data_IF_516817509903
#
_entry.id   IF_516817509903
#
_cell.length_a   1.000
_cell.length_b   1.000
_cell.length_c   1.000
_cell.angle_alpha   90.00
_cell.angle_beta   90.00
_cell.angle_gamma   90.00
#
_symmetry.space_group_name_H-M   'P 1'
#
loop_
_entity.id
_entity.type
_entity.pdbx_description
1 polymer ?
#
# COMPACT_ATOMS: atom_id res chain seq x y z
N UNK A 1 -6.40 53.11 38.03
CA UNK A 1 -7.31 53.97 38.70
C UNK A 1 -8.67 53.67 37.83
N UNK A 2 -9.40 53.40 38.79
CA UNK A 2 -10.95 52.80 38.80
C UNK A 2 -10.84 51.08 38.07
N UNK A 3 -11.29 50.02 38.08
CA UNK A 3 -13.05 49.48 39.31
C UNK A 3 -14.02 49.68 38.00
N UNK A 4 -14.86 48.67 38.24
CA UNK A 4 -15.40 47.33 38.54
C UNK A 4 -16.43 46.82 37.21
N UNK A 5 -16.58 45.77 37.29
CA UNK A 5 -17.16 45.04 37.95
C UNK A 5 -17.69 43.50 36.50
N UNK A 6 -17.41 42.29 36.73
CA UNK A 6 -18.09 42.00 38.26
C UNK A 6 -19.77 40.89 38.01
N UNK A 7 -19.50 39.72 37.22
CA UNK A 7 -20.70 38.97 37.68
C UNK A 7 -20.55 37.26 37.14
N UNK A 8 -20.66 36.75 38.33
CA UNK A 8 -20.65 35.26 38.53
C UNK A 8 -22.02 34.86 38.16
N UNK A 9 -22.53 33.95 37.56
CA UNK A 9 -23.76 32.88 37.76
C UNK A 9 -23.25 31.14 37.63
N UNK A 10 -23.21 30.49 39.07
CA UNK A 10 -23.33 29.36 39.25
C UNK A 10 -24.69 28.62 38.91
N UNK A 11 -25.23 27.04 38.42
CA UNK A 11 -25.86 26.87 38.40
C UNK A 11 -26.59 25.80 37.55
N UNK A 12 -27.19 24.77 37.55
CA UNK A 12 -27.43 23.92 38.29
C UNK A 12 -27.29 21.86 37.32
N UNK A 13 -27.16 21.20 38.64
CA UNK A 13 -27.10 19.55 38.00
C UNK A 13 -28.61 19.26 37.14
N UNK A 14 -28.37 18.48 37.00
CA UNK A 14 -29.30 17.21 37.16
C UNK A 14 -28.58 15.87 36.28
N UNK A 15 -28.42 15.18 37.16
CA UNK A 15 -28.17 13.29 36.95
C UNK A 15 -29.42 13.00 36.55
N UNK A 16 -29.25 12.25 35.80
CA UNK A 16 -30.03 11.00 35.70
C UNK A 16 -29.39 9.64 35.35
N UNK A 17 -29.66 8.38 36.19
CA UNK A 17 -29.64 7.16 36.36
C UNK A 17 -30.30 6.39 36.43
N UNK A 18 -30.19 5.28 36.29
CA UNK A 18 -30.96 4.35 34.68
C UNK A 18 -32.11 4.15 35.12
N UNK A 19 -32.96 3.01 34.03
CA UNK A 19 -33.93 2.58 34.07
C UNK A 19 -33.25 0.78 33.68
N UNK A 20 -33.24 0.06 34.47
CA UNK A 20 -33.19 -1.44 35.01
C UNK A 20 -34.50 -1.59 34.67
N UNK A 21 -35.36 -2.63 33.60
CA UNK A 21 -36.09 -3.81 34.13
C UNK A 21 -35.80 -5.22 33.35
N UNK A 22 -35.69 -6.25 34.49
CA UNK A 22 -35.60 -7.76 34.16
C UNK A 22 -36.88 -8.03 33.02
N UNK A 23 -37.03 -9.16 32.73
CA UNK A 23 -36.45 -10.43 32.73
C UNK A 23 -36.70 -11.70 32.16
N UNK A 24 -36.56 -12.89 32.83
CA UNK A 24 -36.60 -14.09 32.64
C UNK A 24 -36.27 -15.11 31.40
N UNK A 25 -35.02 -15.66 31.49
CA UNK A 25 -35.29 -17.13 31.44
C UNK A 25 -36.30 -18.00 30.33
N UNK A 26 -35.69 -18.89 29.64
CA UNK A 26 -35.52 -20.23 29.33
C UNK A 26 -34.77 -20.92 28.54
N UNK A 27 -34.22 -22.12 28.48
CA UNK A 27 -33.48 -22.69 27.21
C UNK A 27 -34.38 -23.65 27.22
N UNK A 28 -33.77 -23.95 25.66
CA UNK A 28 -33.99 -25.21 24.88
C UNK A 28 -33.20 -25.84 23.65
N UNK A 29 -32.95 -26.55 24.05
CA UNK A 29 -31.41 -27.64 23.85
C UNK A 29 -32.39 -28.21 22.28
N UNK A 30 -32.25 -28.17 21.48
CA UNK A 30 -31.95 -29.65 20.12
C UNK A 30 -30.78 -29.65 19.59
N UNK A 31 -30.64 -30.78 19.57
CA UNK A 31 -29.80 -32.04 18.78
C UNK A 31 -30.03 -32.16 17.74
N UNK A 32 -29.20 -32.12 16.21
CA UNK A 32 -29.16 -33.42 15.43
C UNK A 32 -29.33 -32.48 14.28
N UNK A 33 -28.00 -32.56 13.22
CA UNK A 33 -28.58 -33.41 12.08
C UNK A 33 -26.60 -33.26 11.79
N UNK A 34 -25.94 -34.65 11.42
CA UNK A 34 -24.91 -34.84 10.55
C UNK A 34 -25.23 -34.71 9.23
N UNK A 35 -24.59 -34.15 8.56
CA UNK A 35 -24.45 -34.76 7.07
C UNK A 35 -23.19 -35.26 6.57
N UNK A 36 -23.31 -36.66 6.11
CA UNK A 36 -22.15 -36.96 5.98
C UNK A 36 -22.34 -37.05 4.24
N UNK A 37 -21.39 -36.40 3.28
CA UNK A 37 -21.17 -36.67 1.73
C UNK A 37 -20.00 -37.07 1.73
N UNK A 38 -19.37 -38.47 1.63
CA UNK A 38 -18.20 -38.67 1.37
C UNK A 38 -18.29 -39.35 -0.20
N UNK A 39 -17.21 -38.91 -0.95
CA UNK A 39 -16.58 -39.52 -1.98
C UNK A 39 -16.57 -39.07 -3.38
N UNK A 40 -15.36 -38.33 -4.28
CA UNK A 40 -14.88 -38.53 -4.92
C UNK A 40 -14.77 -37.70 -6.27
N UNK A 41 -13.74 -37.09 -7.12
CA UNK A 41 -13.60 -36.72 -8.28
C UNK A 41 -12.69 -35.65 -8.72
N UNK A 42 -11.40 -36.07 -8.64
CA UNK A 42 -10.39 -35.45 -8.67
C UNK A 42 -10.05 -34.81 -10.54
N UNK A 43 -9.79 -32.83 -10.44
CA UNK A 43 -9.04 -32.98 -11.72
C UNK A 43 -8.36 -31.47 -11.15
N UNK A 44 -6.85 -31.77 -11.14
CA UNK A 44 -6.12 -30.23 -11.71
C UNK A 44 -6.41 -29.22 -11.40
N UNK A 45 -5.60 -28.36 -10.24
CA UNK A 45 -4.82 -27.23 -10.29
C UNK A 45 -4.16 -27.07 -9.18
N UNK A 46 -2.78 -27.86 -9.59
CA UNK A 46 -1.79 -27.51 -8.63
C UNK A 46 -1.19 -26.49 -9.27
N UNK A 47 -1.49 -25.42 -8.73
CA UNK A 47 -0.68 -24.26 -8.98
C UNK A 47 -0.25 -22.92 -7.83
N UNK A 48 0.67 -23.13 -7.03
CA UNK A 48 0.54 -21.98 -5.89
C UNK A 48 -0.02 -22.10 -5.07
N UNK A 49 0.68 -22.91 -3.81
CA UNK A 49 0.89 -22.66 -2.47
C UNK A 49 2.21 -22.67 -2.03
N UNK A 50 3.07 -22.04 -2.18
CA UNK A 50 4.42 -22.33 -1.61
C UNK A 50 4.59 -21.50 -0.99
N UNK A 51 3.93 -21.36 0.26
CA UNK A 51 4.18 -20.97 1.63
C UNK A 51 4.60 -21.49 2.74
N UNK A 52 5.78 -21.92 2.86
CA UNK A 52 6.32 -22.79 3.79
C UNK A 52 5.67 -22.22 5.34
N UNK A 53 4.86 -23.41 5.44
CA UNK A 53 4.34 -23.18 6.97
C UNK A 53 5.17 -22.74 7.82
N UNK A 54 5.43 -21.41 8.87
CA UNK A 54 6.08 -21.27 9.50
C UNK A 54 5.73 -23.03 10.79
N UNK A 55 7.07 -23.42 11.16
CA UNK A 55 6.77 -24.17 12.10
C UNK A 55 6.06 -23.81 13.82
N UNK A 56 4.99 -24.48 14.41
CA UNK A 56 4.60 -23.08 15.43
C UNK A 56 4.88 -23.27 16.09
N UNK A 57 6.39 -23.53 16.69
CA UNK A 57 7.39 -23.45 17.82
C UNK A 57 7.63 -21.88 17.73
N UNK A 58 7.08 -20.63 18.43
CA UNK A 58 7.32 -19.95 18.53
C UNK A 58 8.52 -19.20 20.26
N UNK A 59 9.14 -20.67 20.65
CA UNK A 59 9.19 -20.33 21.91
C UNK A 59 11.04 -19.64 21.58
N UNK A 60 11.30 -19.70 20.41
CA UNK A 60 12.92 -19.36 19.83
C UNK A 60 12.52 -17.85 19.48
N UNK A 61 12.96 -16.98 20.28
CA UNK A 61 12.81 -15.77 19.70
C UNK A 61 13.85 -14.78 20.06
N UNK A 62 14.41 -14.31 18.93
CA UNK A 62 15.34 -12.98 18.87
C UNK A 62 14.66 -11.26 19.44
N UNK A 63 15.70 -10.60 19.67
CA UNK A 63 15.71 -9.83 20.44
C UNK A 63 16.22 -8.83 20.02
N UNK A 64 15.31 -8.00 18.72
CA UNK A 64 15.87 -6.71 17.70
C UNK A 64 15.46 -5.62 18.50
N UNK A 65 16.52 -4.33 18.27
CA UNK A 65 16.35 -2.62 18.92
C UNK A 65 16.11 -2.07 17.43
N UNK A 66 14.84 -1.78 17.40
CA UNK A 66 14.73 -0.72 16.15
C UNK A 66 14.38 0.56 17.15
N UNK A 67 15.41 1.43 16.83
CA UNK A 67 15.95 2.96 17.45
C UNK A 67 16.26 2.69 19.02
N UNK A 68 15.43 3.51 19.94
CA UNK A 68 15.06 2.76 21.12
C UNK A 68 14.03 1.79 21.98
N UNK A 69 13.30 1.18 21.28
CA UNK A 69 12.47 0.28 21.30
C UNK A 69 13.44 -1.45 20.98
N UNK A 70 12.94 -2.26 22.11
CA UNK A 70 13.13 -3.39 21.76
C UNK A 70 12.38 -4.84 21.93
N UNK A 71 12.37 -5.53 20.26
CA UNK A 71 11.05 -6.09 19.77
C UNK A 71 11.66 -7.73 20.55
N UNK A 72 11.15 -8.43 20.54
CA UNK A 72 11.07 -10.00 21.08
C UNK A 72 10.24 -10.70 19.65
N UNK A 73 10.82 -11.14 18.60
CA UNK A 73 10.19 -11.55 17.94
C UNK A 73 10.53 -13.12 17.43
N UNK A 74 9.93 -13.90 17.04
CA UNK A 74 10.15 -15.51 16.63
C UNK A 74 11.18 -15.86 15.46
N UNK A 75 12.03 -16.55 15.96
CA UNK A 75 13.62 -16.78 15.09
C UNK A 75 12.70 -17.20 13.38
N UNK A 76 12.01 -18.00 13.63
CA UNK A 76 11.24 -18.72 12.37
C UNK A 76 10.79 -17.83 12.13
N UNK A 77 9.58 -17.10 12.06
CA UNK A 77 8.93 -16.31 11.50
C UNK A 77 9.51 -15.02 10.07
N UNK A 78 10.91 -14.91 11.45
CA UNK A 78 11.96 -13.68 10.38
C UNK A 78 12.34 -14.91 9.40
N UNK A 79 12.75 -15.38 9.52
CA UNK A 79 13.99 -16.70 8.85
C UNK A 79 13.17 -16.77 7.51
N UNK A 80 11.66 -17.44 7.99
CA UNK A 80 10.84 -17.83 7.06
C UNK A 80 10.19 -16.84 5.72
N UNK A 81 10.12 -15.54 5.91
CA UNK A 81 9.50 -14.32 5.68
C UNK A 81 10.66 -13.67 4.83
N UNK A 82 12.14 -13.60 5.11
CA UNK A 82 13.08 -13.09 4.78
C UNK A 82 14.66 -13.28 4.71
N UNK A 83 15.12 -12.95 3.50
CA UNK A 83 16.17 -13.58 2.98
C UNK A 83 17.23 -12.64 4.25
N UNK A 84 17.34 -11.55 4.62
CA UNK A 84 18.15 -10.67 5.26
C UNK A 84 18.24 -11.55 6.75
N UNK A 85 17.44 -11.73 7.51
CA UNK A 85 17.35 -12.16 8.96
C UNK A 85 17.44 -13.74 8.65
N UNK A 86 17.01 -14.67 7.88
CA UNK A 86 17.73 -16.09 7.38
C UNK A 86 19.35 -15.56 7.31
N UNK A 87 20.20 -15.23 6.62
CA UNK A 87 21.88 -14.75 6.25
C UNK A 87 22.18 -14.40 8.09
N UNK A 88 21.58 -13.17 8.48
CA UNK A 88 21.63 -12.64 9.51
C UNK A 88 22.01 -13.52 10.73
N UNK A 89 20.40 -14.31 11.08
CA UNK A 89 20.58 -15.18 11.79
C UNK A 89 21.07 -16.43 12.16
N UNK A 90 21.38 -17.07 10.91
CA UNK A 90 22.24 -18.69 10.95
C UNK A 90 23.14 -17.99 11.16
N UNK A 91 24.17 -16.94 11.30
CA UNK A 91 25.31 -16.58 11.40
C UNK A 91 25.81 -16.90 12.83
N UNK A 92 24.82 -16.53 13.73
CA UNK A 92 25.24 -16.46 14.90
C UNK A 92 25.00 -17.33 15.99
N UNK A 93 25.53 -17.72 17.24
CA UNK A 93 25.63 -18.36 18.16
C UNK A 93 23.88 -18.29 18.46
N UNK A 94 23.27 -19.74 18.80
CA UNK A 94 21.32 -19.01 19.03
C UNK A 94 21.31 -18.99 20.23
N UNK A 95 21.97 -18.79 21.23
CA UNK A 95 21.79 -18.33 22.68
C UNK A 95 21.39 -16.59 22.90
N UNK A 96 21.60 -15.88 22.01
CA UNK A 96 21.10 -14.65 22.37
C UNK A 96 21.45 -13.26 21.17
N UNK A 97 20.74 -14.12 20.09
CA UNK A 97 20.91 -13.19 18.98
C UNK A 97 20.33 -11.52 19.20
N UNK A 98 21.25 -10.92 19.09
CA UNK A 98 20.83 -9.54 19.52
C UNK A 98 21.12 -8.17 18.18
N UNK A 99 20.07 -7.89 17.29
CA UNK A 99 20.27 -7.06 16.17
C UNK A 99 19.74 -5.39 16.74
N UNK A 100 20.69 -4.91 15.91
CA UNK A 100 20.21 -3.17 15.88
C UNK A 100 19.88 -2.89 15.13
N UNK A 101 19.33 -1.95 14.72
CA UNK A 101 18.59 -1.15 13.83
C UNK A 101 17.95 0.24 13.54
N UNK A 102 19.15 1.19 14.48
CA UNK A 102 19.04 2.40 14.66
C UNK A 102 18.53 3.29 14.41
N UNK A 103 19.06 3.41 12.42
CA UNK A 103 18.12 4.22 11.73
C UNK A 103 16.74 3.38 11.01
N UNK A 104 15.70 2.86 11.92
CA UNK A 104 14.68 2.45 11.74
C UNK A 104 13.61 3.47 12.54
N UNK A 105 12.70 3.52 11.87
CA UNK A 105 11.73 4.05 12.42
C UNK A 105 10.94 2.79 13.36
N UNK A 106 10.46 3.12 14.63
CA UNK A 106 9.63 2.42 15.53
C UNK A 106 8.50 1.99 15.19
N UNK A 107 7.71 2.87 15.05
CA UNK A 107 6.42 2.65 14.43
C UNK A 107 6.07 1.82 13.08
N UNK A 108 6.52 2.10 12.17
CA UNK A 108 7.36 1.40 11.10
C UNK A 108 7.49 -0.16 11.22
N UNK A 109 8.64 -0.55 12.19
CA UNK A 109 8.85 -1.62 12.57
C UNK A 109 7.66 -2.38 13.42
N UNK A 110 7.11 -1.65 13.73
CA UNK A 110 5.99 -2.63 14.83
C UNK A 110 5.55 -3.19 13.81
N UNK A 111 4.40 -2.15 13.14
CA UNK A 111 4.03 -2.49 11.83
C UNK A 111 4.29 -3.79 11.41
N UNK A 112 5.58 -3.54 10.41
CA UNK A 112 6.05 -4.94 9.79
C UNK A 112 5.99 -6.09 10.44
N UNK A 113 6.46 -6.16 12.25
CA UNK A 113 6.48 -7.43 12.73
C UNK A 113 4.55 -7.71 12.97
N UNK A 114 4.33 -6.83 13.41
CA UNK A 114 2.53 -7.20 13.40
C UNK A 114 1.97 -7.74 11.44
N UNK A 115 2.42 -7.21 10.96
CA UNK A 115 2.05 -7.95 9.43
C UNK A 115 2.64 -9.06 9.32
N UNK A 116 3.81 -9.22 9.60
CA UNK A 116 4.67 -10.66 9.38
C UNK A 116 3.54 -11.93 10.27
N UNK A 117 3.69 -11.40 11.57
CA UNK A 117 2.83 -12.42 12.26
C UNK A 117 1.37 -12.62 11.74
N UNK A 118 0.55 -11.99 11.79
CA UNK A 118 -0.59 -12.01 10.91
C UNK A 118 -1.16 -12.84 9.54
N UNK A 119 0.08 -12.43 8.70
CA UNK A 119 0.29 -13.06 7.59
C UNK A 119 0.91 -14.68 7.41
N UNK A 120 1.76 -15.18 8.78
CA UNK A 120 1.89 -16.28 8.98
C UNK A 120 0.48 -17.19 9.12
N UNK A 121 -0.62 -16.95 9.91
CA UNK A 121 -1.73 -17.26 10.25
C UNK A 121 -2.55 -17.30 9.40
N UNK A 122 -3.30 -16.47 8.26
CA UNK A 122 -3.78 -16.31 7.13
C UNK A 122 -3.33 -16.45 6.21
N UNK A 123 -3.60 -17.58 5.47
CA UNK A 123 -3.77 -17.70 4.52
C UNK A 123 -4.48 -16.98 2.93
N UNK A 124 -5.36 -15.91 3.56
CA UNK A 124 -5.19 -15.16 2.27
C UNK A 124 -5.85 -13.95 3.31
N UNK A 125 -4.22 -13.76 3.51
CA UNK A 125 -3.96 -11.99 3.97
C UNK A 125 -3.71 -11.52 3.00
N UNK A 126 -4.88 -10.05 3.42
CA UNK A 126 -4.22 -8.29 2.31
C UNK A 126 -4.39 -7.73 3.19
N UNK A 127 -3.63 -6.76 3.25
CA UNK A 127 -3.14 -5.76 4.24
C UNK A 127 -4.67 -4.98 3.83
N UNK A 128 -4.87 -4.45 4.95
CA UNK A 128 -6.26 -3.41 4.73
C UNK A 128 -5.95 -2.25 5.67
N UNK A 129 -7.27 -1.17 5.71
CA UNK A 129 -6.97 0.36 6.30
C UNK A 129 -7.10 -0.31 8.00
N UNK A 130 -7.79 -1.39 8.56
CA UNK A 130 -8.10 -1.51 9.79
C UNK A 130 -6.48 -2.29 10.26
N UNK A 131 -5.87 -2.41 9.93
CA UNK A 131 -4.58 -3.11 10.61
C UNK A 131 -3.73 -2.08 10.99
N UNK A 132 -3.51 -1.34 10.51
CA UNK A 132 -2.72 0.23 10.24
C UNK A 132 -3.51 1.37 11.57
N UNK A 133 -4.58 1.35 11.92
CA UNK A 133 -5.20 2.38 12.71
C UNK A 133 -4.49 2.37 13.57
N UNK A 134 -3.19 1.95 14.05
CA UNK A 134 -2.16 2.17 15.31
C UNK A 134 -1.22 3.35 14.51
N UNK A 135 -0.75 3.43 13.58
CA UNK A 135 0.03 4.04 12.77
C UNK A 135 -0.39 5.52 12.73
N UNK A 136 -0.19 6.29 13.42
CA UNK A 136 -0.39 7.65 14.18
C UNK A 136 0.87 8.60 13.32
N UNK A 137 1.77 7.92 13.59
CA UNK A 137 2.92 8.86 12.81
C UNK A 137 3.05 9.22 11.65
N UNK A 138 2.06 8.08 10.77
CA UNK A 138 1.96 8.84 8.95
C UNK A 138 1.44 9.38 8.96
N UNK A 139 1.35 10.45 7.95
CA UNK A 139 1.03 11.47 7.01
C UNK A 139 -0.42 10.87 6.46
N UNK A 140 -0.18 9.57 6.37
CA UNK A 140 -1.63 8.66 5.52
C UNK A 140 -1.12 7.32 5.02
N UNK A 141 -2.22 6.98 4.82
CA UNK A 141 -1.98 5.09 4.35
C UNK A 141 -1.22 4.93 3.09
N UNK A 142 -1.13 5.79 2.20
CA UNK A 142 -0.23 5.85 0.96
C UNK A 142 1.35 5.82 1.72
N UNK A 143 1.57 7.08 2.57
CA UNK A 143 2.88 7.38 3.14
C UNK A 143 3.55 5.78 3.66
N UNK A 144 2.58 4.91 4.26
CA UNK A 144 2.64 4.13 4.99
C UNK A 144 3.44 2.89 4.21
N UNK A 145 2.13 2.43 3.27
CA UNK A 145 2.33 1.72 2.41
C UNK A 145 3.69 1.56 1.59
N UNK A 146 4.08 2.79 1.13
CA UNK A 146 5.79 3.12 0.31
C UNK A 146 6.68 2.66 1.31
N UNK A 147 6.82 3.03 2.83
CA UNK A 147 7.74 3.09 3.72
C UNK A 147 7.63 1.71 4.05
N UNK A 148 6.66 0.46 3.97
CA UNK A 148 6.96 -0.60 4.20
C UNK A 148 7.58 -1.40 2.90
N UNK A 149 6.97 -0.90 1.88
CA UNK A 149 7.79 -1.36 0.76
C UNK A 149 9.12 -1.58 0.73
N UNK A 150 9.42 -0.28 1.01
CA UNK A 150 11.01 -0.04 1.21
C UNK A 150 11.68 -0.81 2.20
N UNK A 151 10.84 -0.77 3.39
CA UNK A 151 11.72 -1.75 4.57
C UNK A 151 11.64 -3.46 3.97
N UNK A 152 10.55 -3.96 3.19
CA UNK A 152 10.40 -5.28 2.70
C UNK A 152 11.45 -5.41 2.15
N UNK A 153 11.76 -4.02 0.83
CA UNK A 153 13.15 -4.86 0.38
C UNK A 153 14.47 -3.98 1.09
N UNK A 154 14.44 -3.32 1.84
CA UNK A 154 15.77 -3.64 2.89
C UNK A 154 15.62 -5.17 3.11
N UNK A 155 14.69 -5.30 4.04
CA UNK A 155 15.00 -7.01 4.51
C UNK A 155 14.63 -7.79 3.26
N UNK A 156 14.58 -7.65 1.83
CA UNK A 156 14.49 -8.91 1.30
C UNK A 156 13.40 -9.60 1.61
N UNK A 157 12.05 -9.15 1.98
CA UNK A 157 10.97 -9.95 2.18
C UNK A 157 9.93 -9.43 1.39
N UNK A 158 10.15 -11.12 0.21
CA UNK A 158 9.37 -11.23 -0.68
C UNK A 158 7.90 -11.06 -0.53
N UNK A 159 7.46 -11.23 0.22
CA UNK A 159 6.11 -12.25 0.41
C UNK A 159 5.19 -11.16 0.75
N UNK A 160 5.85 -10.02 2.27
CA UNK A 160 5.30 -8.68 2.62
C UNK A 160 5.31 -7.78 1.63
N UNK A 161 6.06 -7.96 0.69
CA UNK A 161 6.03 -6.40 -0.37
C UNK A 161 4.97 -7.34 -1.83
N UNK A 162 5.19 -8.21 -1.63
CA UNK A 162 4.02 -8.61 -2.54
C UNK A 162 2.19 -8.08 -1.91
N UNK A 163 2.26 -8.49 -0.85
CA UNK A 163 1.42 -7.63 0.01
C UNK A 163 0.95 -6.58 -0.07
N UNK A 164 1.76 -5.84 0.00
CA UNK A 164 2.41 -4.41 -0.17
C UNK A 164 1.58 -3.48 -1.47
N UNK A 165 2.65 -4.51 -2.59
CA UNK A 165 2.15 -3.74 -3.89
C UNK A 165 0.48 -4.17 -4.36
N UNK A 166 -0.12 -5.48 -3.70
CA UNK A 166 -0.86 -5.59 -3.46
C UNK A 166 -2.43 -4.58 -3.28
N UNK A 167 -1.73 -4.27 -1.82
CA UNK A 167 -2.91 -2.85 -0.98
C UNK A 167 -2.73 -1.51 -1.81
N UNK A 168 -1.84 -1.59 -2.40
CA UNK A 168 -1.18 -0.22 -3.19
C UNK A 168 -2.02 -0.39 -4.61
N UNK A 169 -2.12 -1.33 -5.59
CA UNK A 169 -2.64 -1.61 -6.53
C UNK A 169 -4.32 -1.91 -6.08
N UNK A 170 -4.83 -2.38 -5.34
CA UNK A 170 -5.81 -2.50 -5.22
C UNK A 170 -7.01 -1.25 -4.04
N UNK A 171 -6.23 -0.70 -3.61
CA UNK A 171 -6.50 0.76 -2.83
C UNK A 171 -6.54 1.95 -3.74
N UNK A 172 -5.79 1.96 -4.26
CA UNK A 172 -5.19 3.12 -5.04
C UNK A 172 -5.26 3.22 -6.90
N UNK A 173 -4.30 2.48 -7.26
CA UNK A 173 -4.11 2.47 -8.30
C UNK A 173 -5.14 1.75 -9.75
N UNK A 174 -5.55 0.56 -8.91
CA UNK A 174 -6.42 0.14 -9.36
C UNK A 174 -8.43 0.71 -9.24
N UNK A 175 -8.36 1.24 -7.88
CA UNK A 175 -9.53 2.14 -7.34
C UNK A 175 -10.39 3.05 -7.89
N UNK A 176 -9.01 3.35 -8.68
CA UNK A 176 -9.41 5.24 -9.46
C UNK A 176 -9.50 4.99 -11.12
N UNK A 177 -10.67 4.11 -11.16
CA UNK A 177 -11.07 4.22 -12.59
C UNK A 177 -12.06 5.24 -13.26
N UNK A 178 -12.19 5.24 -14.40
CA UNK A 178 -13.08 6.51 -15.20
C UNK A 178 -14.38 7.00 -14.17
N UNK A 179 -14.81 5.53 -13.96
CA UNK A 179 -16.15 6.07 -13.28
C UNK A 179 -16.48 5.79 -12.04
N UNK A 180 -15.24 5.58 -11.23
CA UNK A 180 -14.74 5.79 -9.34
C UNK A 180 -14.73 7.20 -9.73
N UNK A 181 -13.75 7.76 -10.35
CA UNK A 181 -13.80 9.37 -10.51
C UNK A 181 -14.77 10.32 -10.82
N UNK A 182 -15.34 9.79 -11.78
CA UNK A 182 -17.23 10.39 -11.83
C UNK A 182 -17.98 10.40 -10.41
N UNK A 183 -17.73 8.86 -9.83
CA UNK A 183 -19.12 9.25 -8.98
C UNK A 183 -18.65 10.36 -7.61
N UNK A 184 -16.90 10.10 -7.39
CA UNK A 184 -16.83 11.09 -6.47
C UNK A 184 -16.43 12.11 -6.63
N UNK A 185 -16.09 12.74 -8.15
CA UNK A 185 -16.52 13.94 -8.33
C UNK A 185 -18.61 14.44 -8.42
N UNK A 186 -18.73 13.88 -8.57
CA UNK A 186 -20.48 14.27 -8.21
C UNK A 186 -21.00 13.61 -7.11
N UNK A 187 -20.26 13.50 -6.01
CA UNK A 187 -20.89 12.74 -4.91
C UNK A 187 -19.90 14.03 -3.73
N UNK A 188 -18.86 14.35 -3.84
CA UNK A 188 -18.20 15.05 -2.88
C UNK A 188 -17.82 16.48 -3.49
N UNK A 189 -17.73 17.31 -1.93
CA UNK A 189 -17.41 18.68 -2.66
C UNK A 189 -15.86 18.80 -3.39
N UNK A 190 -15.69 19.91 -3.91
CA UNK A 190 -14.26 19.92 -5.12
C UNK A 190 -13.28 20.32 -3.75
N UNK A 191 -13.36 20.62 -2.53
CA UNK A 191 -12.21 20.24 -1.56
C UNK A 191 -12.06 18.97 -1.05
N UNK A 192 -12.76 18.14 -0.80
CA UNK A 192 -12.39 16.58 -1.04
C UNK A 192 -11.50 16.13 -2.09
N UNK A 193 -12.16 17.02 -3.01
CA UNK A 193 -10.85 16.08 -4.85
C UNK A 193 -10.00 16.83 -4.76
N UNK A 194 -10.15 18.15 -4.41
CA UNK A 194 -8.30 18.82 -4.11
C UNK A 194 -7.42 17.81 -2.75
N UNK A 195 -8.28 17.29 -1.80
CA UNK A 195 -7.95 16.20 -0.79
C UNK A 195 -7.48 15.42 -1.17
N UNK A 196 -8.14 14.56 -1.79
CA UNK A 196 -7.57 13.46 -2.37
C UNK A 196 -6.75 13.74 -3.71
N UNK A 197 -6.76 14.62 -4.53
CA UNK A 197 -5.61 14.64 -5.59
C UNK A 197 -4.12 14.70 -4.67
N UNK A 198 -4.34 16.08 -4.07
CA UNK A 198 -2.69 15.72 -2.78
C UNK A 198 -2.32 15.04 -2.33
N UNK A 199 -3.26 13.90 -1.96
CA UNK A 199 -3.12 12.57 -1.50
C UNK A 199 -2.30 11.66 -2.72
N UNK A 200 -2.46 11.67 -3.75
CA UNK A 200 -1.80 11.15 -5.24
C UNK A 200 -0.49 11.67 -5.23
N UNK A 201 -0.57 13.01 -5.21
CA UNK A 201 0.60 13.94 -5.51
C UNK A 201 1.75 13.91 -4.07
N UNK A 202 1.37 13.56 -3.34
CA UNK A 202 2.34 12.75 -1.92
C UNK A 202 2.79 11.81 -2.19
N UNK A 203 2.17 10.81 -2.50
CA UNK A 203 2.52 9.67 -2.86
C UNK A 203 3.51 9.26 -4.42
N UNK A 204 2.99 10.68 -5.22
CA UNK A 204 3.92 10.57 -6.74
C UNK A 204 5.04 11.53 -6.20
N UNK A 205 5.30 12.11 -5.31
CA UNK A 205 6.62 13.01 -4.56
C UNK A 205 7.34 12.08 -4.13
N UNK A 206 7.03 11.28 -2.68
CA UNK A 206 7.95 10.43 -2.19
C UNK A 206 8.93 9.39 -3.11
N UNK A 207 7.84 8.66 -4.28
CA UNK A 207 8.49 8.07 -5.45
C UNK A 207 9.26 8.30 -6.27
N UNK A 208 9.18 9.55 -6.36
CA UNK A 208 10.11 10.60 -7.24
C UNK A 208 11.48 10.67 -6.45
N UNK A 209 11.54 11.29 -5.25
CA UNK A 209 12.44 11.79 -4.34
C UNK A 209 13.65 10.43 -3.71
N UNK A 210 12.57 8.95 -3.48
CA UNK A 210 12.95 8.18 -2.52
C UNK A 210 12.73 7.10 -3.76
N UNK A 211 13.24 7.42 -5.22
CA UNK A 211 13.44 6.26 -6.27
C UNK A 211 12.17 4.94 -6.00
N UNK A 212 11.38 5.16 -5.56
CA UNK A 212 10.06 4.29 -5.50
C UNK A 212 9.50 3.92 -6.75
N UNK A 213 9.43 2.80 -7.54
CA UNK A 213 9.23 2.80 -8.95
C UNK A 213 7.23 2.42 -9.00
N UNK A 214 6.75 3.59 -8.59
CA UNK A 214 5.34 3.24 -8.55
C UNK A 214 5.01 4.81 -8.76
N UNK A 215 6.16 5.96 -9.25
CA UNK A 215 5.77 7.10 -9.35
C UNK A 215 4.58 7.20 -10.58
N UNK A 216 4.93 6.59 -11.89
CA UNK A 216 3.80 6.48 -13.10
C UNK A 216 2.56 5.90 -12.95
N UNK A 217 2.14 5.03 -11.43
CA UNK A 217 1.51 4.60 -11.46
C UNK A 217 0.32 5.34 -10.55
N UNK A 218 0.81 6.47 -9.83
CA UNK A 218 0.03 7.61 -9.43
C UNK A 218 -0.64 8.55 -10.68
N UNK A 219 0.42 8.41 -11.50
CA UNK A 219 0.11 9.57 -12.33
C UNK A 219 -1.11 8.97 -13.47
N UNK A 220 -1.21 7.32 -13.50
CA UNK A 220 -1.63 6.96 -14.81
C UNK A 220 -3.27 6.82 -14.15
N UNK A 221 -3.09 6.32 -12.66
CA UNK A 221 -4.27 6.61 -11.61
C UNK A 221 -5.00 8.09 -11.32
N UNK A 222 -4.20 8.92 -11.64
CA UNK A 222 -4.95 10.18 -11.48
C UNK A 222 -5.27 10.82 -12.87
N UNK A 223 -4.75 10.29 -14.08
CA UNK A 223 -4.98 10.87 -15.55
C UNK A 223 -6.17 10.40 -15.68
N UNK A 224 -7.10 9.27 -15.27
CA UNK A 224 -8.25 8.05 -15.52
C UNK A 224 -9.40 9.09 -15.21
N UNK A 225 -8.97 10.65 -14.32
CA UNK A 225 -10.23 11.23 -13.64
C UNK A 225 -10.83 12.35 -15.14
N UNK A 226 -12.27 12.47 -15.20
CA UNK A 226 -13.09 13.39 -15.54
C UNK A 226 -12.16 14.66 -16.51
N UNK A 227 -12.44 14.96 -17.55
CA UNK A 227 -11.65 16.49 -17.96
C UNK A 227 -11.91 17.65 -16.87
N UNK A 228 -13.45 17.82 -16.43
CA UNK A 228 -13.82 18.71 -15.70
C UNK A 228 -13.31 18.81 -13.58
N UNK A 229 -12.84 17.50 -13.60
CA UNK A 229 -11.44 17.60 -12.63
C UNK A 229 -10.35 17.86 -12.94
N UNK A 230 -10.12 17.68 -14.05
CA UNK A 230 -8.26 19.00 -14.88
C UNK A 230 -8.77 20.30 -14.31
N UNK A 231 -9.91 20.44 -15.21
CA UNK A 231 -10.18 22.30 -15.12
C UNK A 231 -10.91 22.64 -14.02
N UNK A 232 -11.01 22.15 -12.86
CA UNK A 232 -10.90 22.97 -11.76
C UNK A 232 -10.37 22.43 -10.69
N UNK A 233 -9.89 21.47 -10.93
CA UNK A 233 -8.63 21.08 -9.55
C UNK A 233 -7.33 20.74 -9.78
N UNK A 234 -6.57 20.81 -10.88
CA UNK A 234 -5.25 20.84 -11.20
C UNK A 234 -4.61 22.18 -10.90
N UNK A 235 -5.10 22.94 -10.83
CA UNK A 235 -4.40 24.49 -10.40
C UNK A 235 -3.67 24.50 -9.61
N UNK A 236 -3.92 23.44 -8.46
CA UNK A 236 -3.77 23.51 -6.84
C UNK A 236 -2.15 22.44 -6.83
N UNK A 237 -2.17 21.72 -7.66
CA UNK A 237 -1.40 20.50 -8.09
C UNK A 237 0.02 21.48 -8.39
N UNK A 238 1.17 20.44 -7.72
CA UNK A 238 2.36 20.85 -8.04
C UNK A 238 3.14 20.44 -9.82
N UNK A 239 3.57 21.46 -9.81
CA UNK A 239 3.90 22.05 -11.30
C UNK A 239 4.54 20.21 -12.24
N UNK A 240 5.26 19.75 -11.23
CA UNK A 240 6.03 18.41 -12.05
C UNK A 240 5.03 17.62 -12.16
N UNK A 241 4.43 17.23 -10.87
CA UNK A 241 3.09 16.33 -10.87
C UNK A 241 1.70 16.49 -12.27
N UNK A 242 1.68 17.66 -11.85
CA UNK A 242 0.20 18.43 -12.82
C UNK A 242 1.21 17.74 -14.30
N UNK A 243 2.18 18.04 -15.00
CA UNK A 243 2.49 17.60 -16.21
C UNK A 243 2.73 16.13 -16.54
N UNK A 244 3.55 15.78 -15.82
CA UNK A 244 2.97 14.44 -16.03
C UNK A 244 1.37 13.45 -16.00
N UNK A 245 0.46 13.75 -15.10
CA UNK A 245 -0.83 13.87 -15.13
C UNK A 245 -1.46 14.37 -16.73
N UNK A 246 -1.13 15.57 -16.57
CA UNK A 246 -1.56 16.09 -18.17
C UNK A 246 -1.40 15.36 -19.27
N UNK A 247 -0.33 14.97 -19.57
CA UNK A 247 0.64 14.45 -20.45
C UNK A 247 -0.29 13.31 -20.77
N UNK A 248 -0.41 12.30 -19.19
CA UNK A 248 -1.07 11.38 -19.32
C UNK A 248 -2.59 11.01 -19.79
N UNK A 249 -3.05 11.97 -18.92
CA UNK A 249 -4.42 12.42 -19.61
C UNK A 249 -4.44 12.60 -21.53
N UNK A 250 -3.98 13.78 -21.57
CA UNK A 250 -4.00 13.97 -23.21
C UNK A 250 -3.64 12.68 -23.92
N UNK A 251 -2.65 11.93 -23.73
CA UNK A 251 -2.58 10.91 -24.56
C UNK A 251 -3.65 9.67 -24.01
N UNK A 252 -4.72 9.61 -23.13
CA UNK A 252 -5.66 8.81 -23.16
C UNK A 252 -6.87 9.27 -23.71
N UNK A 253 -7.35 10.85 -23.91
CA UNK A 253 -7.89 11.26 -24.55
C UNK A 253 -8.06 11.68 -26.11
N UNK A 254 -6.66 11.49 -26.33
CA UNK A 254 -6.31 11.87 -27.71
C UNK A 254 -7.08 10.91 -28.94
N UNK A 255 -7.17 11.49 -29.97
CA UNK A 255 -7.79 11.04 -31.20
C UNK A 255 -6.91 9.90 -31.48
N UNK A 256 -7.28 8.14 -31.26
CA UNK A 256 -6.75 7.12 -32.34
C UNK A 256 -6.36 7.58 -33.75
N UNK A 257 -7.02 8.02 -34.51
CA UNK A 257 -6.65 8.47 -35.38
C UNK A 257 -5.48 9.47 -36.03
N UNK A 258 -5.28 10.20 -35.10
CA UNK A 258 -4.66 11.20 -35.42
C UNK A 258 -2.88 10.55 -34.69
N UNK A 259 -3.41 9.58 -33.42
CA UNK A 259 -2.25 9.12 -33.16
C UNK A 259 -1.63 7.79 -34.37
N UNK A 260 -2.63 7.57 -35.15
CA UNK A 260 -2.19 6.50 -36.00
C UNK A 260 -1.29 6.88 -37.48
N UNK A 261 -2.08 8.05 -37.36
CA UNK A 261 -1.74 8.99 -38.98
C UNK A 261 0.21 8.90 -38.44
N UNK A 262 0.01 9.80 -37.08
CA UNK A 262 1.56 10.55 -36.89
C UNK A 262 2.58 8.98 -36.84
N UNK A 263 2.04 7.99 -35.87
CA UNK A 263 3.02 6.49 -36.19
C UNK A 263 3.05 6.21 -37.62
N UNK A 264 2.68 6.27 -38.56
CA UNK A 264 2.56 5.94 -40.12
C UNK A 264 3.44 6.72 -40.59
N UNK A 265 3.74 8.04 -40.59
CA UNK A 265 4.67 9.03 -41.00
C UNK A 265 5.86 8.93 -40.42
N UNK A 266 6.14 8.29 -38.96
CA UNK A 266 7.29 8.21 -38.64
C UNK A 266 8.06 7.37 -39.05
N UNK A 267 7.05 5.75 -39.05
CA UNK A 267 7.88 4.47 -39.60
C UNK A 267 8.20 4.93 -41.16
N UNK A 268 7.83 5.61 -41.98
CA UNK A 268 7.86 6.15 -43.42
C UNK A 268 9.36 6.99 -43.45
N UNK A 269 9.67 7.51 -42.34
CA UNK A 269 10.71 8.40 -42.37
C UNK A 269 12.22 7.55 -41.40
N UNK A 270 11.70 6.58 -41.10
CA UNK A 270 12.98 5.67 -40.49
C UNK A 270 12.99 4.47 -41.44
N UNK A 271 13.36 4.83 -42.63
CA UNK A 271 14.14 3.66 -43.16
C UNK A 271 15.37 4.51 -44.50
N UNK A 272 16.50 4.49 -44.17
CA UNK A 272 17.40 4.85 -45.05
C UNK A 272 19.25 5.32 -44.47
N UNK A 273 19.20 5.95 -43.31
CA UNK A 273 20.63 6.31 -42.42
C UNK A 273 21.45 5.08 -42.52
N UNK A 274 21.08 3.71 -42.11
CA UNK A 274 22.37 2.96 -41.68
C UNK A 274 22.21 2.07 -42.49
N UNK A 275 22.53 2.13 -43.85
CA UNK A 275 22.88 1.53 -44.91
C UNK A 275 23.77 1.55 -45.77
N UNK A 276 24.75 3.12 -45.50
CA UNK A 276 25.21 3.51 -46.42
C UNK A 276 26.58 3.49 -45.87
N UNK A 277 27.30 2.75 -44.78
CA UNK A 277 28.84 3.02 -44.21
C UNK A 277 29.62 0.98 -44.25
N UNK A 278 28.93 0.57 -44.74
CA UNK A 278 29.74 -0.84 -44.61
C UNK A 278 30.22 -0.85 -46.11
N UNK A 279 30.08 -0.87 -47.77
CA UNK A 279 30.50 -0.29 -48.60
C UNK A 279 31.61 0.32 -49.22
N UNK A 280 32.72 0.58 -48.11
CA UNK A 280 34.23 1.20 -48.57
C UNK A 280 35.40 0.56 -47.90
N UNK A 281 35.80 -0.62 -48.04
CA UNK A 281 36.85 -1.22 -47.41
C UNK A 281 37.33 -2.59 -48.49
N UNK A 282 37.55 -2.39 -49.54
CA UNK A 282 38.16 -3.28 -49.98
C UNK A 282 38.56 -2.87 -51.19
N UNK A 283 39.98 -2.29 -51.50
CA UNK A 283 40.66 -1.96 -52.83
C UNK A 283 42.20 -1.17 -52.07
N UNK A 284 42.91 -1.37 -51.89
CA UNK A 284 44.58 -1.15 -51.73
C UNK A 284 45.29 -2.08 -51.87
N UNK A 285 45.97 -3.03 -52.88
CA UNK A 285 47.32 -3.77 -52.77
C UNK A 285 48.18 -2.20 -52.89
#
# INVERSE_FOLDING_TARGET
MDDKEGTLNPMESAARKPSAMANKDDPSATKQEEIKVNRDGSSATQQADGIARVSSDFTDTVTIRAGQKFFKVPRALLIATSVFFAEELNQGEPKKFFLVLDDLDVELFNIYVNLLFESAFAPRFRIRGRHLSSARAFPGYIDLLLRLWQLCLRFRNSNLRLFVEEALMTQYFGKFTAEQWETVYVKFPEAHMRQLLSKLQRGYTMCVNESIPFAQDFVTACAKCPGQVVATCFDHLDPGFKAEVVKAFALRVADPKVTQRKRRCQEETEPKVLKKRQSSTTAQL
#
